data_IF_275157264273
#
_entry.id   IF_275157264273
#
_cell.length_a   1.000
_cell.length_b   1.000
_cell.length_c   1.000
_cell.angle_alpha   90.00
_cell.angle_beta   90.00
_cell.angle_gamma   90.00
#
_symmetry.space_group_name_H-M   'P 1'
#
loop_
_entity.id
_entity.type
_entity.pdbx_description
1 polymer ?
#
# COMPACT_ATOMS: atom_id res chain seq x y z
N UNK A 1 13.65 -17.46 -0.65
CA UNK A 1 12.57 -16.50 0.38
C UNK A 1 13.10 -15.62 0.64
N UNK A 2 13.49 -14.42 0.52
CA UNK A 2 14.60 -13.21 1.30
C UNK A 2 13.19 -12.52 2.99
N UNK A 3 12.89 -12.99 3.90
CA UNK A 3 12.16 -11.94 4.32
C UNK A 3 12.35 -10.96 4.71
N UNK A 4 13.85 -10.28 4.96
CA UNK A 4 14.34 -9.25 4.96
C UNK A 4 13.77 -8.26 4.10
N UNK A 5 13.56 -7.07 4.94
CA UNK A 5 12.69 -5.91 3.93
C UNK A 5 11.50 -6.05 3.59
N UNK A 6 10.73 -7.40 3.87
CA UNK A 6 9.40 -7.31 4.06
C UNK A 6 8.30 -6.24 4.78
N UNK A 7 8.82 -6.51 5.97
CA UNK A 7 8.02 -5.28 6.92
C UNK A 7 8.97 -3.90 6.67
N UNK A 8 9.95 -3.40 6.44
CA UNK A 8 10.23 -2.34 5.59
C UNK A 8 8.99 -1.60 4.81
N UNK A 9 8.84 -2.76 3.93
CA UNK A 9 8.23 -2.59 2.35
C UNK A 9 6.50 -1.97 3.18
N UNK A 10 6.28 -3.17 3.49
CA UNK A 10 5.02 -2.75 4.66
C UNK A 10 4.95 -1.54 5.33
N UNK A 11 6.18 -1.03 5.99
CA UNK A 11 6.15 0.37 6.91
C UNK A 11 6.24 1.45 5.80
N UNK A 12 6.51 1.37 4.44
CA UNK A 12 6.52 2.00 3.27
C UNK A 12 5.32 2.25 3.31
N UNK A 13 4.25 1.66 2.71
CA UNK A 13 2.70 1.20 2.63
C UNK A 13 2.31 2.30 3.65
N UNK A 14 2.10 2.06 4.89
CA UNK A 14 2.18 2.38 6.13
C UNK A 14 2.05 4.61 5.99
N UNK A 15 3.43 4.73 5.78
CA UNK A 15 3.83 5.83 5.61
C UNK A 15 3.40 6.89 4.33
N UNK A 16 3.13 5.92 3.23
CA UNK A 16 2.47 6.20 1.99
C UNK A 16 1.20 6.83 2.55
N UNK A 17 0.61 6.21 3.41
CA UNK A 17 -1.23 6.82 3.58
C UNK A 17 -1.09 7.81 4.51
N UNK A 18 -0.37 7.74 5.62
CA UNK A 18 -0.15 8.86 6.43
C UNK A 18 0.13 10.42 5.37
N UNK A 19 0.94 10.26 4.66
CA UNK A 19 1.73 11.42 3.92
C UNK A 19 0.04 11.82 3.14
N UNK A 20 -0.44 10.60 2.43
CA UNK A 20 -1.65 11.27 1.45
C UNK A 20 -2.80 11.38 2.31
N UNK A 21 -2.99 11.56 3.34
CA UNK A 21 -3.66 11.99 4.30
C UNK A 21 -3.58 13.66 4.53
N UNK A 22 -2.56 14.31 4.55
CA UNK A 22 -1.76 15.50 4.36
C UNK A 22 -1.60 16.53 3.62
N UNK A 23 -1.35 15.41 2.25
CA UNK A 23 -1.19 15.67 0.95
C UNK A 23 -3.17 16.44 0.69
N UNK A 24 -3.78 15.09 0.95
CA UNK A 24 -5.59 15.36 0.87
C UNK A 24 -5.62 16.47 1.68
N UNK A 25 -5.46 16.91 2.51
CA UNK A 25 -5.99 17.98 3.40
C UNK A 25 -5.66 19.03 3.00
N UNK A 26 -4.46 19.26 2.80
CA UNK A 26 -3.48 20.65 2.25
C UNK A 26 -4.57 20.87 0.58
N UNK A 27 -4.58 20.34 0.02
CA UNK A 27 -5.31 20.55 -1.35
C UNK A 27 -7.33 20.42 -1.69
N UNK A 28 -7.33 19.74 -0.55
CA UNK A 28 -9.18 19.36 -0.38
C UNK A 28 -9.49 19.61 1.18
N UNK A 29 -9.47 21.08 2.03
CA UNK A 29 -9.45 21.00 3.04
C UNK A 29 -10.62 20.80 3.37
N UNK A 30 -12.23 21.11 3.27
CA UNK A 30 -13.77 21.37 2.98
C UNK A 30 -13.68 19.86 2.84
N UNK A 31 -12.89 18.30 2.25
CA UNK A 31 -13.68 16.87 2.45
C UNK A 31 -14.08 16.69 3.72
N UNK A 32 -15.61 15.59 3.04
CA UNK A 32 -15.99 14.40 4.56
C UNK A 32 -14.62 13.97 5.07
N UNK A 33 -13.68 13.85 4.25
CA UNK A 33 -12.62 12.79 4.52
C UNK A 33 -11.89 13.88 5.86
N UNK A 34 -12.00 15.04 6.30
CA UNK A 34 -11.71 15.44 7.41
C UNK A 34 -12.47 15.94 8.41
N UNK A 35 -13.86 15.60 8.57
CA UNK A 35 -14.43 15.66 9.59
C UNK A 35 -13.74 16.00 11.23
N UNK A 36 -12.67 14.79 11.18
CA UNK A 36 -11.86 14.95 12.20
C UNK A 36 -10.43 14.47 12.34
N UNK A 37 -9.78 14.77 12.72
CA UNK A 37 -7.96 14.84 12.85
C UNK A 37 -8.18 13.43 12.67
N UNK A 38 -7.85 12.33 11.76
CA UNK A 38 -7.49 11.23 11.10
C UNK A 38 -5.69 11.45 10.80
N UNK A 39 -5.00 9.78 11.23
CA UNK A 39 -3.97 9.88 11.17
C UNK A 39 -3.20 9.50 9.64
N UNK A 40 -4.29 8.37 9.37
CA UNK A 40 -4.31 7.74 8.00
C UNK A 40 -5.50 8.05 7.26
N UNK A 41 -5.22 8.01 6.06
CA UNK A 41 -6.14 8.44 4.72
C UNK A 41 -7.25 7.46 4.77
N UNK A 42 -6.78 5.78 4.82
CA UNK A 42 -7.65 4.56 4.30
C UNK A 42 -7.96 4.11 5.88
N UNK A 43 -8.81 3.25 6.19
CA UNK A 43 -8.98 2.45 6.93
C UNK A 43 -8.28 1.36 7.02
N UNK A 44 -8.18 1.00 8.53
CA UNK A 44 -6.40 0.00 8.99
C UNK A 44 -7.14 -1.08 8.09
N UNK A 45 -8.17 -1.43 8.22
CA UNK A 45 -8.23 -2.77 6.53
C UNK A 45 -8.10 -2.88 5.12
N UNK A 46 -8.03 -1.22 4.54
CA UNK A 46 -7.07 -1.13 3.36
C UNK A 46 -5.67 -1.07 3.78
N UNK A 47 -5.32 -0.06 4.73
CA UNK A 47 -4.15 -0.09 4.86
C UNK A 47 -2.99 -1.37 4.97
N UNK A 48 -4.06 -2.19 5.60
CA UNK A 48 -3.26 -3.50 6.16
C UNK A 48 -3.23 -4.04 4.43
N UNK A 49 -4.61 -4.41 3.69
CA UNK A 49 -4.19 -4.81 2.55
C UNK A 49 -3.17 -4.07 1.46
N UNK A 50 -2.80 -2.69 1.36
CA UNK A 50 -1.85 -2.08 1.19
C UNK A 50 -0.32 -2.57 1.40
N UNK A 51 -0.49 -3.02 2.42
CA UNK A 51 0.96 -3.28 3.05
C UNK A 51 1.25 -4.75 3.08
N UNK A 52 0.22 -5.29 2.96
CA UNK A 52 0.63 -7.10 2.79
C UNK A 52 0.96 -7.06 1.24
N UNK A 53 0.32 -6.23 0.10
CA UNK A 53 0.66 -6.35 -1.17
C UNK A 53 2.22 -6.03 -1.19
N UNK A 54 2.24 -4.89 -0.77
CA UNK A 54 3.98 -4.31 -0.66
C UNK A 54 4.90 -5.36 -0.14
N UNK A 55 5.01 -5.67 1.22
CA UNK A 55 5.25 -7.24 1.78
C UNK A 55 5.49 -8.22 0.80
N UNK A 56 4.46 -8.97 -0.04
CA UNK A 56 4.48 -10.02 -0.78
C UNK A 56 5.31 -9.24 -1.95
N UNK A 57 5.50 -8.55 -2.46
CA UNK A 57 6.19 -7.60 -4.03
C UNK A 57 7.65 -8.14 -3.23
N UNK A 58 8.08 -7.12 -2.03
CA UNK A 58 9.06 -7.73 -1.51
C UNK A 58 10.12 -9.05 -1.14
N UNK A 59 9.44 -9.67 -1.03
CA UNK A 59 9.46 -11.46 -0.38
C UNK A 59 9.68 -11.93 -2.29
N UNK A 60 9.17 -11.59 -3.15
CA UNK A 60 8.76 -12.33 -4.68
C UNK A 60 10.59 -11.37 -5.43
N UNK A 61 11.65 -10.99 -4.44
CA UNK A 61 12.26 -10.23 -5.22
C UNK A 61 13.47 -10.57 -4.28
N UNK A 62 14.89 -10.81 -4.91
CA UNK A 62 16.34 -11.01 -4.00
C UNK A 62 16.63 -9.51 -3.00
N UNK A 63 16.59 -8.29 -3.61
CA UNK A 63 16.56 -7.16 -3.06
C UNK A 63 15.27 -6.18 -1.68
N UNK A 64 16.32 -6.31 -0.88
CA UNK A 64 15.11 -5.37 0.02
C UNK A 64 14.18 -4.13 -0.43
N UNK A 65 14.55 -3.53 -1.84
CA UNK A 65 14.20 -2.66 -2.02
C UNK A 65 14.16 -2.59 -3.45
N UNK A 66 12.35 -2.05 -3.55
CA UNK A 66 11.53 -2.54 -5.07
C UNK A 66 11.99 -1.16 -5.71
N UNK A 67 12.55 -1.41 -7.00
CA UNK A 67 12.91 -0.30 -8.15
C UNK A 67 11.66 0.41 -9.01
N UNK A 68 10.28 -0.24 -8.83
CA UNK A 68 9.55 -0.15 -9.42
C UNK A 68 7.82 -0.03 -8.70
N UNK A 69 7.08 1.19 -8.79
CA UNK A 69 5.66 0.74 -7.91
C UNK A 69 4.80 -0.31 -8.04
N UNK A 70 3.88 -0.28 -7.33
CA UNK A 70 2.97 -1.70 -7.55
C UNK A 70 1.96 -1.83 -9.08
N UNK A 71 1.97 -2.56 -9.30
CA UNK A 71 0.55 -2.74 -10.70
C UNK A 71 -0.39 -2.09 -10.17
N UNK A 72 -0.96 -1.04 -11.26
CA UNK A 72 -2.63 -0.70 -10.79
C UNK A 72 -3.64 -1.33 -11.02
N UNK A 73 -3.65 -3.10 -10.91
CA UNK A 73 -4.48 -4.04 -11.08
C UNK A 73 -3.78 -5.06 -10.46
N UNK A 74 -4.55 -6.05 -9.91
CA UNK A 74 -4.23 -7.33 -9.91
C UNK A 74 -4.83 -7.84 -10.52
N UNK A 75 -3.68 -8.62 -11.35
CA UNK A 75 -4.34 -10.36 -11.80
C UNK A 75 -5.44 -10.88 -11.07
N UNK A 76 -6.35 -11.37 -10.82
CA UNK A 76 -6.88 -12.07 -9.92
C UNK A 76 -6.32 -13.31 -9.85
N UNK A 77 -6.46 -13.64 -8.76
CA UNK A 77 -6.22 -15.47 -8.68
C UNK A 77 -7.11 -16.35 -9.20
N UNK A 78 -8.32 -15.89 -9.60
CA UNK A 78 -8.99 -16.37 -10.56
C UNK A 78 -8.67 -16.50 -11.98
N UNK A 79 -8.04 -14.82 -12.28
CA UNK A 79 -7.97 -14.58 -13.66
C UNK A 79 -6.91 -15.75 -14.17
N UNK A 80 -5.92 -15.44 -13.62
CA UNK A 80 -5.14 -16.77 -13.80
C UNK A 80 -5.24 -18.32 -13.69
N UNK A 81 -6.18 -18.81 -13.49
CA UNK A 81 -6.46 -19.95 -13.60
C UNK A 81 -7.39 -20.39 -14.35
N UNK A 82 -8.08 -19.39 -14.98
CA UNK A 82 -8.99 -19.39 -16.10
C UNK A 82 -8.35 -19.17 -17.33
N UNK A 83 -7.04 -18.42 -17.37
CA UNK A 83 -5.99 -18.64 -19.05
C UNK A 83 -5.78 -19.62 -19.29
N UNK A 84 -5.36 -20.47 -18.55
CA UNK A 84 -4.63 -22.32 -18.99
C UNK A 84 -5.67 -23.24 -19.69
#
# INVERSE_FOLDING_TARGET
MNTNGAGDGALSALLHDIAANGFHRNNVPNSSKHVRSYLTYSSLAQVCKYANRVSYQVLNQHSPRLTRGLPEREDSLEEAYWER
#
